data_IF_676905104221
#
_entry.id   IF_676905104221
#
_cell.length_a   1.000
_cell.length_b   1.000
_cell.length_c   1.000
_cell.angle_alpha   90.00
_cell.angle_beta   90.00
_cell.angle_gamma   90.00
#
_symmetry.space_group_name_H-M   'P 1'
#
loop_
_entity.id
_entity.type
_entity.pdbx_description
1 polymer ?
#
# COMPACT_ATOMS: atom_id res chain seq x y z
N UNK A 1 11.96 -26.59 -52.88
CA UNK A 1 11.86 -26.27 -52.56
C UNK A 1 11.40 -26.18 -52.09
N UNK A 2 11.17 -26.12 -52.07
CA UNK A 2 10.69 -26.29 -51.61
C UNK A 2 10.94 -25.98 -50.59
N UNK A 3 10.74 -25.35 -50.37
CA UNK A 3 10.68 -25.50 -49.92
C UNK A 3 10.43 -25.47 -48.58
N UNK A 4 10.62 -25.38 -49.03
CA UNK A 4 10.24 -24.47 -48.21
C UNK A 4 10.44 -24.17 -47.67
N UNK A 5 10.36 -24.32 -47.11
CA UNK A 5 9.67 -24.15 -46.35
C UNK A 5 10.05 -23.68 -45.34
N UNK A 6 10.46 -24.20 -45.27
CA UNK A 6 10.12 -23.77 -44.78
C UNK A 6 9.58 -23.12 -43.65
N UNK A 7 9.50 -23.24 -43.80
CA UNK A 7 9.54 -22.78 -43.00
C UNK A 7 9.38 -22.69 -41.49
N UNK A 8 9.60 -22.61 -42.42
CA UNK A 8 9.05 -22.43 -40.89
C UNK A 8 9.04 -22.10 -40.65
N UNK A 9 9.20 -21.76 -40.93
CA UNK A 9 9.06 -21.73 -39.52
C UNK A 9 9.01 -21.47 -38.82
N UNK A 10 9.02 -21.53 -38.71
CA UNK A 10 8.70 -21.59 -38.35
C UNK A 10 8.44 -21.19 -37.06
N UNK A 11 8.55 -20.94 -37.09
CA UNK A 11 8.34 -20.78 -36.05
C UNK A 11 8.14 -20.50 -35.27
N UNK A 12 8.10 -19.99 -35.35
CA UNK A 12 7.90 -19.82 -34.50
C UNK A 12 8.16 -19.90 -33.57
N UNK A 13 8.35 -19.76 -34.21
CA UNK A 13 8.22 -19.65 -32.95
C UNK A 13 8.01 -19.03 -32.35
N UNK A 14 8.03 -18.84 -32.27
CA UNK A 14 7.69 -19.01 -31.26
C UNK A 14 7.72 -18.63 -31.20
N UNK A 15 7.60 -18.98 -30.98
CA UNK A 15 7.66 -18.52 -30.05
C UNK A 15 7.40 -17.77 -29.15
N UNK A 16 7.53 -18.04 -28.85
CA UNK A 16 7.58 -17.83 -28.33
C UNK A 16 7.05 -17.46 -27.37
N UNK A 17 7.51 -17.52 -27.34
CA UNK A 17 7.18 -17.88 -26.33
C UNK A 17 7.10 -17.12 -25.64
N UNK A 18 6.91 -17.08 -25.34
CA UNK A 18 6.70 -16.98 -24.60
C UNK A 18 6.71 -16.75 -23.66
N UNK A 19 6.81 -16.49 -23.53
CA UNK A 19 7.15 -15.81 -22.76
C UNK A 19 6.13 -16.30 -21.64
N UNK A 20 7.14 -16.41 -21.64
CA UNK A 20 6.63 -15.50 -21.33
C UNK A 20 6.22 -15.82 -20.07
N UNK A 21 6.42 -15.47 -20.07
CA UNK A 21 6.12 -15.52 -19.57
C UNK A 21 5.82 -14.93 -18.69
N UNK A 22 5.92 -15.01 -18.84
CA UNK A 22 5.39 -14.56 -18.24
C UNK A 22 5.00 -14.08 -16.83
N UNK A 23 4.35 -14.44 -17.32
CA UNK A 23 3.72 -13.90 -16.29
C UNK A 23 4.69 -13.42 -15.45
N UNK A 24 4.98 -12.88 -14.89
CA UNK A 24 5.41 -12.07 -14.11
C UNK A 24 4.41 -10.93 -14.34
N UNK A 25 4.10 -10.46 -15.85
CA UNK A 25 2.85 -9.60 -15.05
C UNK A 25 1.94 -9.60 -14.14
N UNK A 26 2.12 -10.55 -13.51
CA UNK A 26 1.48 -11.10 -11.92
C UNK A 26 2.07 -10.25 -11.11
N UNK A 27 3.46 -10.11 -11.29
CA UNK A 27 3.97 -9.73 -9.99
C UNK A 27 3.81 -7.70 -10.00
N UNK A 28 3.53 -7.74 -11.12
CA UNK A 28 3.60 -6.29 -11.12
C UNK A 28 2.06 -5.59 -10.58
N UNK A 29 0.96 -6.79 -10.89
CA UNK A 29 -0.15 -5.74 -9.89
C UNK A 29 0.15 -5.78 -8.25
N UNK A 30 1.15 -6.46 -7.87
CA UNK A 30 1.75 -6.30 -6.38
C UNK A 30 2.27 -4.56 -6.37
N UNK A 31 2.56 -4.40 -4.89
CA UNK A 31 2.85 -3.35 -4.75
C UNK A 31 4.45 -3.47 -5.20
N UNK A 32 4.69 -1.78 -5.54
CA UNK A 32 6.48 -2.19 -5.78
C UNK A 32 7.22 -1.98 -4.26
N UNK A 33 8.88 -2.53 -4.95
CA UNK A 33 9.51 -3.27 -3.68
C UNK A 33 9.85 -2.20 -2.36
N UNK A 34 9.50 -1.16 -2.82
CA UNK A 34 9.85 -0.20 -2.32
C UNK A 34 8.93 0.34 -1.37
N UNK A 35 7.33 0.04 -1.31
CA UNK A 35 6.63 0.58 -0.38
C UNK A 35 6.78 -0.76 0.04
N UNK A 36 7.03 -2.15 -0.13
CA UNK A 36 7.06 -3.34 0.63
C UNK A 36 8.03 -2.90 1.57
N UNK A 37 9.61 -2.52 1.26
CA UNK A 37 10.15 -1.91 2.40
C UNK A 37 10.03 -1.05 3.31
N UNK A 38 9.09 -0.08 3.05
CA UNK A 38 9.46 1.28 3.70
C UNK A 38 8.03 0.61 4.81
N UNK A 39 7.26 0.02 4.64
CA UNK A 39 5.91 -0.44 5.41
C UNK A 39 6.66 -1.40 6.57
N UNK A 40 7.43 -2.30 6.07
CA UNK A 40 8.30 -3.57 7.10
C UNK A 40 9.14 -2.75 7.72
N UNK A 41 9.65 -1.90 7.28
CA UNK A 41 10.70 -0.95 8.06
C UNK A 41 9.82 -0.39 9.83
N UNK A 42 8.95 0.51 9.09
CA UNK A 42 8.43 1.16 9.52
C UNK A 42 7.45 0.70 10.98
N UNK A 43 6.89 -0.81 10.38
CA UNK A 43 6.82 -1.54 11.19
C UNK A 43 7.54 -2.27 12.46
N UNK A 44 8.96 -1.91 11.96
CA UNK A 44 9.57 -2.75 12.76
C UNK A 44 10.29 -1.75 13.72
N UNK A 45 10.19 -0.56 13.47
CA UNK A 45 10.96 0.39 14.50
C UNK A 45 10.13 1.06 15.45
N UNK A 46 10.78 0.46 16.86
CA UNK A 46 10.61 0.18 18.38
C UNK A 46 9.75 1.51 19.00
N UNK A 47 9.99 2.50 17.65
CA UNK A 47 9.00 4.31 18.38
C UNK A 47 7.98 3.80 17.35
N UNK A 48 7.77 3.17 16.62
CA UNK A 48 6.37 2.78 16.26
C UNK A 48 5.40 2.36 17.07
N UNK A 49 3.96 3.76 17.05
CA UNK A 49 3.06 3.10 18.05
C UNK A 49 2.01 2.00 17.26
N UNK A 50 1.80 0.77 17.60
CA UNK A 50 0.97 -0.06 16.53
C UNK A 50 -0.20 -0.06 17.13
N UNK A 51 -1.23 -0.20 16.03
CA UNK A 51 -2.31 -0.47 16.05
C UNK A 51 -2.92 -1.69 15.42
N UNK A 52 -3.72 -2.54 16.05
CA UNK A 52 -4.59 -3.59 14.71
C UNK A 52 -5.96 -4.08 14.98
N UNK A 53 -6.51 -4.33 13.79
CA UNK A 53 -7.96 -3.82 14.24
C UNK A 53 -8.80 -2.37 13.55
N UNK A 54 -10.05 -3.11 14.15
CA UNK A 54 -10.79 -1.29 13.89
C UNK A 54 -10.13 -0.46 15.14
N UNK A 55 -10.35 0.43 14.65
CA UNK A 55 -9.41 1.68 15.72
C UNK A 55 -9.97 2.73 15.15
N UNK A 56 -10.02 3.78 16.38
CA UNK A 56 -10.61 5.17 16.18
C UNK A 56 -9.94 6.26 16.91
N UNK A 57 -9.12 7.73 16.82
CA UNK A 57 -8.54 8.30 17.38
C UNK A 57 -9.39 9.25 17.90
N UNK A 58 -10.27 9.51 19.18
CA UNK A 58 -11.33 10.55 19.37
C UNK A 58 -10.71 11.78 19.20
N UNK A 59 -11.66 13.01 18.98
CA UNK A 59 -11.54 14.09 18.60
C UNK A 59 -10.62 15.16 19.35
N UNK A 60 -10.61 14.55 20.83
CA UNK A 60 -9.88 15.23 21.93
C UNK A 60 -8.58 14.78 21.98
N UNK A 61 -8.13 13.60 21.22
CA UNK A 61 -7.09 12.75 21.33
C UNK A 61 -5.36 13.18 20.59
N UNK A 62 -4.62 13.07 20.86
CA UNK A 62 -3.83 13.57 20.35
C UNK A 62 -2.61 12.05 20.46
N UNK A 63 -2.12 11.61 19.43
CA UNK A 63 -1.45 10.53 19.54
C UNK A 63 -0.10 11.25 18.46
N UNK A 64 1.10 11.23 19.79
CA UNK A 64 2.66 11.42 19.62
C UNK A 64 3.22 10.61 19.18
N UNK A 65 3.96 10.57 17.55
CA UNK A 65 5.06 9.65 17.14
C UNK A 65 4.31 9.20 15.91
N UNK A 66 5.06 8.41 15.24
CA UNK A 66 4.61 7.12 14.26
C UNK A 66 3.68 6.55 14.42
N UNK A 67 2.85 6.50 13.39
CA UNK A 67 1.56 5.54 13.66
C UNK A 67 1.53 4.11 12.50
N UNK A 68 1.81 3.13 13.22
CA UNK A 68 1.11 1.74 11.78
C UNK A 68 0.04 1.15 12.60
N UNK A 69 -0.95 1.20 11.17
CA UNK A 69 -2.63 0.61 12.01
C UNK A 69 -2.69 -0.77 11.05
N UNK A 70 -2.57 -1.90 11.54
CA UNK A 70 -2.38 -3.05 10.69
C UNK A 70 -4.36 -3.51 11.10
N UNK A 71 -4.62 -3.87 9.53
CA UNK A 71 -6.43 -4.17 9.42
C UNK A 71 -7.23 -3.58 9.95
N UNK A 72 -8.91 -3.72 9.90
CA UNK A 72 -9.88 -3.01 9.88
C UNK A 72 -9.49 -1.46 9.39
N UNK A 73 -10.72 -0.60 9.97
CA UNK A 73 -10.98 0.81 9.09
C UNK A 73 -10.21 1.45 10.39
N UNK A 74 -9.53 2.34 10.26
CA UNK A 74 -8.15 3.29 11.02
C UNK A 74 -8.74 4.49 10.79
N UNK A 75 -10.25 5.02 12.01
CA UNK A 75 -10.41 6.55 11.51
C UNK A 75 -10.03 7.57 12.83
N UNK A 76 -9.91 8.51 12.09
CA UNK A 76 -9.33 9.77 12.80
C UNK A 76 -10.00 10.68 13.49
N UNK A 77 -10.19 11.35 14.36
CA UNK A 77 -10.94 12.45 14.94
C UNK A 77 -10.15 13.66 15.13
N UNK A 78 -9.07 12.93 15.90
CA UNK A 78 -8.44 13.43 16.50
C UNK A 78 -7.12 14.22 15.52
N UNK A 79 -6.16 13.60 16.36
CA UNK A 79 -4.42 14.07 15.77
C UNK A 79 -3.34 12.85 15.93
N UNK A 80 -2.73 12.71 14.63
CA UNK A 80 -1.76 12.13 15.24
C UNK A 80 -0.50 12.58 14.53
N UNK A 81 0.47 13.19 15.77
CA UNK A 81 1.38 14.24 15.79
C UNK A 81 2.68 13.01 15.08
N UNK A 82 3.31 12.87 13.75
CA UNK A 82 3.81 12.16 13.29
C UNK A 82 2.92 11.62 11.58
N UNK A 83 4.38 10.43 11.20
CA UNK A 83 3.99 10.00 9.99
C UNK A 83 2.58 8.69 10.13
N UNK A 84 1.71 7.82 9.40
CA UNK A 84 0.84 7.08 9.53
C UNK A 84 1.20 6.06 8.22
N UNK A 85 1.10 5.04 8.75
CA UNK A 85 1.14 4.00 7.78
C UNK A 85 -0.14 3.30 8.07
N UNK A 86 -0.91 3.13 6.80
CA UNK A 86 -2.20 1.87 7.27
C UNK A 86 -2.53 1.13 6.24
N UNK A 87 -2.19 -0.78 7.12
CA UNK A 87 -1.78 -1.66 6.05
C UNK A 87 -3.21 -2.26 5.81
N UNK A 88 -3.38 -3.10 5.23
CA UNK A 88 -4.66 -3.66 5.09
C UNK A 88 -5.88 -3.16 5.58
N UNK A 89 -6.12 -2.42 5.33
CA UNK A 89 -7.49 -1.50 5.89
C UNK A 89 -7.28 0.25 5.17
N UNK A 90 -8.96 0.67 5.53
CA UNK A 90 -9.41 1.63 5.73
C UNK A 90 -8.88 2.78 6.25
N UNK A 91 -8.76 3.69 5.67
CA UNK A 91 -8.34 5.63 6.60
C UNK A 91 -9.23 5.80 6.28
N UNK A 92 -10.25 6.93 7.42
CA UNK A 92 -11.11 7.44 7.68
C UNK A 92 -10.64 8.77 8.17
N UNK A 93 -11.24 9.72 7.49
CA UNK A 93 -10.65 11.31 8.14
C UNK A 93 -12.20 12.15 8.87
N UNK A 94 -12.58 12.07 9.72
CA UNK A 94 -13.29 12.56 10.22
C UNK A 94 -13.49 14.12 10.12
N UNK A 95 -14.12 15.01 10.75
CA UNK A 95 -14.06 16.55 10.54
C UNK A 95 -13.00 17.10 11.82
N UNK A 96 -11.93 17.72 11.11
CA UNK A 96 -11.20 17.91 12.58
C UNK A 96 -9.88 17.42 12.60
N UNK A 97 -9.63 16.13 11.52
CA UNK A 97 -8.39 15.32 11.81
C UNK A 97 -7.64 15.89 11.08
N UNK A 98 -6.06 15.65 12.12
CA UNK A 98 -5.16 15.67 11.57
C UNK A 98 -4.21 14.82 11.71
N UNK A 99 -3.10 14.75 10.96
CA UNK A 99 -1.54 14.01 10.42
C UNK A 99 -0.78 14.95 10.47
N UNK A 100 0.38 15.12 11.02
CA UNK A 100 1.20 16.19 11.06
C UNK A 100 2.45 16.09 9.90
N UNK A 101 2.36 14.66 9.74
CA UNK A 101 3.74 14.19 9.13
C UNK A 101 2.87 13.29 7.39
N UNK A 102 3.29 12.63 6.87
CA UNK A 102 2.61 11.85 5.80
C UNK A 102 2.12 10.67 6.08
N UNK A 103 1.15 10.29 4.93
CA UNK A 103 0.17 8.90 5.23
C UNK A 103 0.56 7.86 4.00
N UNK A 104 0.77 7.11 4.18
CA UNK A 104 1.17 5.71 3.08
C UNK A 104 -0.28 4.82 3.83
N UNK A 105 -0.95 4.24 3.26
CA UNK A 105 -2.67 3.41 2.65
C UNK A 105 -1.81 2.37 1.37
N UNK A 106 -1.47 1.38 2.30
CA UNK A 106 -1.71 0.45 1.60
C UNK A 106 -2.33 -0.95 1.54
N UNK A 107 -3.10 -1.28 0.69
CA UNK A 107 -4.38 -2.27 0.43
C UNK A 107 -5.22 -1.82 0.94
N UNK A 108 -5.81 -0.56 0.99
CA UNK A 108 -7.13 -0.23 1.14
C UNK A 108 -7.34 1.60 0.53
N UNK A 109 -8.18 2.08 1.22
CA UNK A 109 -8.62 3.34 0.53
C UNK A 109 -9.22 4.56 1.91
N UNK A 110 -8.89 5.57 1.44
CA UNK A 110 -8.89 7.29 1.88
C UNK A 110 -10.33 7.69 1.92
N UNK A 111 -10.56 7.75 3.00
CA UNK A 111 -12.42 8.57 2.91
C UNK A 111 -11.83 9.89 3.84
N UNK A 112 -12.78 11.00 3.16
CA UNK A 112 -12.67 11.62 4.47
C UNK A 112 -11.32 13.02 4.03
N UNK A 113 -10.85 12.73 3.27
CA UNK A 113 -9.45 13.00 3.09
C UNK A 113 -9.65 14.73 3.20
N UNK A 114 -10.74 15.00 2.51
CA UNK A 114 -10.89 16.60 2.56
C UNK A 114 -11.13 17.72 2.77
N UNK A 115 -12.06 16.63 4.53
CA UNK A 115 -12.31 17.05 5.87
C UNK A 115 -10.97 17.09 6.91
N UNK A 116 -10.12 16.42 6.47
CA UNK A 116 -8.40 16.31 7.66
C UNK A 116 -8.11 16.94 7.26
N UNK A 117 -6.66 17.60 7.62
CA UNK A 117 -5.20 17.66 7.87
C UNK A 117 -4.40 16.62 7.40
N UNK A 118 -3.62 16.96 6.32
CA UNK A 118 -2.35 16.16 6.17
C UNK A 118 -1.38 17.18 6.25
N UNK A 119 -0.19 16.98 6.94
CA UNK A 119 1.10 17.94 6.86
C UNK A 119 1.71 17.93 5.47
N UNK A 120 2.21 16.56 5.23
CA UNK A 120 3.43 16.18 4.43
C UNK A 120 2.52 15.88 2.96
N UNK A 121 2.84 14.17 2.26
CA UNK A 121 1.94 14.05 1.32
C UNK A 121 1.10 12.94 1.52
N UNK A 122 0.52 12.26 0.91
CA UNK A 122 -0.35 11.10 0.96
C UNK A 122 -0.60 10.69 0.00
N UNK A 123 -0.20 8.92 0.01
CA UNK A 123 0.13 8.02 -0.76
C UNK A 123 -0.73 7.21 -0.94
N UNK A 124 -1.73 6.72 -1.62
CA UNK A 124 -2.44 5.29 -1.54
C UNK A 124 -2.32 4.00 -2.49
N UNK A 125 -2.24 3.02 -1.77
CA UNK A 125 -1.68 1.85 -2.87
C UNK A 125 -3.04 0.85 -2.97
N UNK A 126 -4.01 0.30 -3.51
CA UNK A 126 -5.04 -0.71 -3.09
C UNK A 126 -4.70 -2.08 -3.22
N UNK A 127 -3.57 -2.57 -3.98
CA UNK A 127 -2.97 -3.28 -3.39
C UNK A 127 -2.57 -3.77 -2.16
N UNK A 128 -3.21 -4.59 -1.50
CA UNK A 128 -3.15 -5.38 -0.02
C UNK A 128 -1.32 -5.32 0.13
N UNK A 129 -1.02 -5.61 1.22
CA UNK A 129 0.89 -6.36 1.12
C UNK A 129 0.49 -7.36 2.23
N UNK A 130 1.17 -8.21 1.26
CA UNK A 130 1.16 -9.99 1.58
C UNK A 130 2.35 -10.14 2.36
N UNK A 131 2.06 -10.65 3.56
CA UNK A 131 2.89 -11.65 4.48
C UNK A 131 3.14 -13.13 3.83
N UNK A 132 4.68 -13.21 3.71
CA UNK A 132 5.26 -14.52 3.86
C UNK A 132 5.58 -14.90 5.16
N UNK A 133 5.18 -16.06 5.42
CA UNK A 133 5.26 -16.43 6.71
C UNK A 133 6.59 -17.69 6.80
#
# INVERSE_FOLDING_TARGET
MKKGLVFLALLPLAFGSPSYGQEPAIEEADLPRWVEEDVVNFFNDPNTIHFTGRTRIPASRVVVGDVAALGGPFTIAGEVDGDLVVVNGDLVFETGAVVTGGVLVVGGQVFGEDVGEIGEDLRVFEEPLRYVQ
#
